data_IF_540359475739
#
_entry.id   IF_540359475739
#
_cell.length_a   1.000
_cell.length_b   1.000
_cell.length_c   1.000
_cell.angle_alpha   90.00
_cell.angle_beta   90.00
_cell.angle_gamma   90.00
#
_symmetry.space_group_name_H-M   'P 1'
#
loop_
_entity.id
_entity.type
_entity.pdbx_description
1 polymer ?
#
# COMPACT_ATOMS: atom_id res chain seq x y z
N UNK A 1 8.30 -4.01 3.11
CA UNK A 1 7.49 -4.23 3.62
C UNK A 1 7.43 -5.01 5.92
N UNK A 2 8.52 -5.50 5.74
CA UNK A 2 8.77 -6.36 7.39
C UNK A 2 9.36 -5.20 8.11
N UNK A 3 10.08 -3.81 7.34
CA UNK A 3 10.50 -2.35 7.62
C UNK A 3 9.46 -1.55 8.35
N UNK A 4 8.46 -1.54 7.61
CA UNK A 4 7.29 -0.40 8.48
C UNK A 4 7.03 -1.10 9.54
N UNK A 5 7.05 -2.41 9.48
CA UNK A 5 5.91 -3.22 10.77
C UNK A 5 6.94 -3.84 11.32
N UNK A 6 8.19 -3.61 11.58
CA UNK A 6 9.47 -3.76 12.81
C UNK A 6 9.59 -1.91 13.66
N UNK A 7 8.88 -0.92 12.64
CA UNK A 7 8.63 0.18 13.63
C UNK A 7 7.08 0.12 13.91
N UNK A 8 6.35 -0.72 14.01
CA UNK A 8 5.11 -1.36 14.59
C UNK A 8 3.92 -0.32 13.84
N UNK A 9 4.24 0.06 12.46
CA UNK A 9 3.09 0.22 11.61
C UNK A 9 2.20 -1.23 11.17
N UNK A 10 1.51 -1.76 11.77
CA UNK A 10 0.42 -2.97 11.65
C UNK A 10 -0.26 -2.32 9.96
N UNK A 11 0.37 -3.24 8.99
CA UNK A 11 0.09 -3.09 7.72
C UNK A 11 -1.04 -4.38 7.59
N UNK A 12 -2.14 -3.90 7.18
CA UNK A 12 -3.07 -5.19 6.25
C UNK A 12 -3.29 -5.45 5.13
N UNK A 13 -2.89 -4.53 4.08
CA UNK A 13 -2.85 -4.24 2.81
C UNK A 13 -1.63 -3.49 2.40
N UNK A 14 -0.98 -4.21 1.13
CA UNK A 14 0.22 -3.17 0.66
C UNK A 14 0.12 -3.67 -0.59
N UNK A 15 0.41 -2.35 -1.81
CA UNK A 15 0.04 -2.72 -3.35
C UNK A 15 0.87 -1.82 -3.80
N UNK A 16 1.75 -1.95 -4.89
CA UNK A 16 2.27 -1.13 -6.06
C UNK A 16 1.16 -0.60 -6.75
N UNK A 17 0.68 0.33 -7.59
CA UNK A 17 -0.42 0.81 -8.42
C UNK A 17 0.79 1.50 -9.36
N UNK A 18 0.35 1.45 -10.22
CA UNK A 18 0.18 2.50 -11.56
C UNK A 18 -0.62 3.50 -11.81
N UNK A 19 -0.28 5.03 -11.20
CA UNK A 19 -1.60 5.97 -11.36
C UNK A 19 -2.23 5.65 -12.66
N UNK A 20 -3.43 5.80 -12.64
CA UNK A 20 -3.73 6.50 -14.37
C UNK A 20 -3.54 7.54 -15.04
N UNK A 21 -3.16 8.73 -13.90
CA UNK A 21 -3.64 9.63 -13.89
C UNK A 21 -2.27 10.42 -14.59
N UNK A 22 -1.23 10.13 -13.72
CA UNK A 22 0.34 10.46 -14.54
C UNK A 22 1.36 9.30 -14.20
N UNK A 23 1.12 7.98 -14.82
CA UNK A 23 1.83 6.91 -14.89
C UNK A 23 2.79 7.19 -14.03
N UNK A 24 2.76 7.34 -12.86
CA UNK A 24 3.36 7.00 -11.26
C UNK A 24 3.27 6.11 -10.67
N UNK A 25 3.86 5.13 -10.11
CA UNK A 25 3.86 4.23 -9.36
C UNK A 25 3.47 4.51 -7.75
N UNK A 26 2.13 4.19 -7.11
CA UNK A 26 2.17 4.95 -6.15
C UNK A 26 1.68 3.28 -5.11
N UNK A 27 2.79 3.41 -3.89
CA UNK A 27 2.78 2.01 -2.64
C UNK A 27 0.74 2.98 -2.19
N UNK A 28 0.43 2.02 -2.10
CA UNK A 28 -1.12 1.93 -1.47
C UNK A 28 -0.76 1.48 -0.28
N UNK A 29 -1.20 2.19 0.89
CA UNK A 29 -0.99 1.15 1.90
C UNK A 29 -2.07 1.18 2.86
N UNK A 30 -2.90 -0.07 3.72
CA UNK A 30 -3.95 -0.21 4.26
C UNK A 30 -3.33 -0.50 5.75
N UNK A 31 -3.08 0.13 6.63
CA UNK A 31 -3.24 -0.12 7.91
C UNK A 31 -4.07 -1.43 8.26
N UNK A 32 -3.66 -1.91 9.47
CA UNK A 32 -4.91 -2.62 9.95
C UNK A 32 -5.36 -2.46 11.45
N UNK A 33 -5.39 -0.86 11.56
CA UNK A 33 -6.06 -0.08 12.48
C UNK A 33 -5.97 1.10 12.14
N UNK A 34 -7.42 1.74 12.32
CA UNK A 34 -7.05 2.87 11.59
C UNK A 34 -6.48 4.33 12.43
N UNK A 35 -5.75 5.08 11.58
CA UNK A 35 -5.41 6.17 12.49
C UNK A 35 -6.09 7.03 12.73
N UNK A 36 -6.09 7.59 14.32
CA UNK A 36 -7.18 8.55 14.60
C UNK A 36 -6.87 10.21 13.98
N UNK A 37 -5.44 9.83 13.51
CA UNK A 37 -5.00 11.19 13.00
C UNK A 37 -3.91 10.79 11.56
N UNK A 38 -4.41 10.92 10.02
CA UNK A 38 -4.03 10.71 8.98
C UNK A 38 -2.71 11.12 8.94
N UNK A 39 -1.98 12.29 9.56
CA UNK A 39 -1.20 13.32 9.82
C UNK A 39 0.02 12.54 10.45
N UNK A 40 -0.15 12.39 11.60
CA UNK A 40 0.43 11.24 12.42
C UNK A 40 0.89 10.31 11.56
N UNK A 41 -0.04 9.47 10.79
CA UNK A 41 0.53 8.69 10.07
C UNK A 41 1.33 8.86 9.22
N UNK A 42 1.46 9.82 8.21
CA UNK A 42 1.94 10.37 7.53
C UNK A 42 3.39 10.47 8.40
N UNK A 43 3.35 11.83 8.86
CA UNK A 43 4.96 12.45 9.71
C UNK A 43 5.57 10.78 9.89
N UNK A 44 5.02 9.84 10.92
CA UNK A 44 5.84 8.63 11.19
C UNK A 44 6.23 7.34 10.07
N UNK A 45 5.32 7.25 8.91
CA UNK A 45 6.16 7.04 7.65
C UNK A 45 7.10 7.89 7.18
N UNK A 46 7.55 9.37 7.04
CA UNK A 46 7.76 10.01 6.77
C UNK A 46 9.46 10.37 7.18
N UNK A 47 9.68 10.05 8.73
CA UNK A 47 10.64 9.95 9.43
C UNK A 47 11.34 8.33 9.23
N UNK A 48 10.27 7.36 9.06
CA UNK A 48 10.95 5.84 8.84
C UNK A 48 12.13 6.01 7.12
N UNK A 49 10.95 6.97 6.60
CA UNK A 49 11.58 6.78 5.17
C UNK A 49 12.63 7.28 4.93
N UNK A 50 12.70 8.67 5.55
CA UNK A 50 13.86 9.48 5.85
C UNK A 50 14.99 8.89 6.55
N UNK A 51 14.97 7.95 7.50
CA UNK A 51 16.16 7.87 8.45
C UNK A 51 16.50 5.94 7.81
N UNK A 52 16.14 5.34 6.24
CA UNK A 52 15.82 3.82 6.37
C UNK A 52 16.11 4.28 4.36
N UNK A 53 16.32 5.41 4.18
CA UNK A 53 15.88 5.61 2.80
C UNK A 53 17.01 4.44 1.76
N UNK A 54 17.76 4.41 2.04
CA UNK A 54 19.11 2.95 1.42
C UNK A 54 18.17 1.71 1.18
N UNK A 55 17.81 1.32 2.87
CA UNK A 55 16.55 -0.20 2.37
C UNK A 55 15.39 -0.39 1.72
N UNK A 56 15.00 1.28 1.84
CA UNK A 56 13.65 1.30 0.75
C UNK A 56 13.34 1.22 -0.46
N UNK A 57 14.63 1.23 -1.12
CA UNK A 57 15.18 1.61 -2.56
C UNK A 57 14.66 2.55 -3.24
N UNK A 58 15.04 4.04 -3.12
CA UNK A 58 14.18 5.28 -3.50
C UNK A 58 12.84 5.31 -3.05
N UNK A 59 11.60 4.74 -2.76
CA UNK A 59 10.41 5.23 -2.71
C UNK A 59 10.67 6.35 -1.32
N UNK A 60 10.06 8.18 -2.30
CA UNK A 60 9.88 8.55 -1.63
C UNK A 60 8.29 8.61 -0.50
N UNK A 61 7.99 9.62 0.22
CA UNK A 61 6.99 9.45 1.05
C UNK A 61 5.55 9.96 -0.18
N UNK A 62 6.05 10.82 -1.14
CA UNK A 62 5.34 11.21 -2.19
C UNK A 62 4.60 10.07 -2.42
N UNK A 63 5.32 9.53 -3.25
CA UNK A 63 4.96 8.10 -3.70
C UNK A 63 4.10 7.24 -2.81
N UNK A 64 3.91 7.62 -1.65
CA UNK A 64 2.73 6.64 -0.76
C UNK A 64 1.65 7.18 -0.09
N UNK A 65 0.28 6.28 -0.98
CA UNK A 65 -0.99 6.47 -0.73
C UNK A 65 -1.31 5.74 0.44
N UNK A 66 -2.09 6.41 1.46
CA UNK A 66 -2.72 6.06 2.93
C UNK A 66 -4.02 5.77 2.37
N UNK A 67 -4.39 4.32 2.32
CA UNK A 67 -6.21 4.11 2.06
C UNK A 67 -6.73 3.70 2.83
N UNK A 68 -7.79 4.11 2.80
CA UNK A 68 -9.18 3.90 4.28
C UNK A 68 -9.15 2.62 4.03
N UNK A 69 -9.91 1.95 4.91
CA UNK A 69 -10.41 0.80 5.42
C UNK A 69 -11.60 0.46 4.01
N UNK A 70 -12.51 1.29 3.57
CA UNK A 70 -13.53 1.34 3.24
C UNK A 70 -13.17 1.33 1.44
N UNK A 71 -12.05 1.18 0.96
CA UNK A 71 -11.38 1.36 -0.63
C UNK A 71 -11.93 0.25 -1.22
N UNK A 72 -12.99 0.60 -2.34
CA UNK A 72 -14.04 -0.48 -2.84
C UNK A 72 -12.81 -1.34 -3.90
N UNK A 73 -11.72 -0.95 -4.19
CA UNK A 73 -10.57 -2.03 -4.74
C UNK A 73 -9.73 -2.97 -3.67
N UNK A 74 -10.03 -2.52 -2.31
CA UNK A 74 -9.11 -3.14 -1.64
C UNK A 74 -10.17 -4.56 -0.91
N UNK A 75 -11.43 -3.90 -0.77
CA UNK A 75 -12.54 -4.59 -0.62
C UNK A 75 -12.35 -5.45 -1.47
N UNK A 76 -12.60 -5.41 -2.76
CA UNK A 76 -12.61 -6.59 -3.65
C UNK A 76 -11.58 -8.03 -3.86
N UNK A 77 -10.51 -7.22 -3.86
CA UNK A 77 -8.99 -7.64 -3.79
C UNK A 77 -9.00 -8.56 -2.51
N UNK A 78 -9.40 -8.25 -1.46
CA UNK A 78 -9.76 -9.16 -0.52
C UNK A 78 -9.87 -10.18 -0.40
N UNK A 79 -11.32 -10.13 -1.23
CA UNK A 79 -11.93 -11.31 -1.34
C UNK A 79 -11.63 -12.23 -2.23
N UNK A 80 -10.59 -11.93 -3.17
CA UNK A 80 -10.10 -13.21 -3.91
C UNK A 80 -8.82 -13.01 -4.00
N UNK A 81 -7.83 -12.30 -3.16
CA UNK A 81 -6.32 -12.72 -2.85
C UNK A 81 -6.17 -12.53 -1.73
N UNK A 82 -5.37 -13.48 -0.99
CA UNK A 82 -4.77 -13.82 0.38
C UNK A 82 -3.64 -14.18 0.28
N UNK A 83 -2.25 -13.07 0.64
CA UNK A 83 -0.91 -13.31 0.42
C UNK A 83 -0.12 -12.52 1.95
N UNK A 84 0.53 -13.49 2.70
CA UNK A 84 0.94 -13.48 3.44
C UNK A 84 2.39 -12.73 2.99
N UNK A 85 3.15 -12.65 4.01
CA UNK A 85 4.55 -12.24 4.12
C UNK A 85 5.63 -12.87 3.09
N UNK A 86 6.19 -12.65 1.89
CA UNK A 86 6.78 -12.33 0.82
C UNK A 86 6.68 -13.24 -0.56
N UNK A 87 5.31 -13.07 -0.90
CA UNK A 87 4.86 -13.44 -2.04
C UNK A 87 4.26 -12.51 -2.72
N UNK A 88 4.37 -12.44 -3.97
CA UNK A 88 4.02 -10.86 -4.84
C UNK A 88 2.68 -11.60 -5.84
N UNK A 89 1.37 -10.52 -5.78
CA UNK A 89 0.97 -11.06 -7.26
C UNK A 89 0.64 -9.76 -8.26
N UNK A 90 0.98 -10.02 -9.13
CA UNK A 90 0.93 -9.12 -10.37
C UNK A 90 -0.28 -9.31 -11.08
N UNK A 91 -1.54 -7.32 -11.32
CA UNK A 91 -1.95 -7.49 -11.92
C UNK A 91 -1.66 -6.48 -12.94
N UNK A 92 -2.72 -6.72 -14.10
CA UNK A 92 -2.36 -6.10 -15.58
C UNK A 92 -3.91 -6.25 -16.15
N UNK A 93 -4.50 -4.55 -16.27
CA UNK A 93 -5.56 -3.91 -16.96
C UNK A 93 -6.86 -4.76 -16.13
N UNK A 94 -7.03 -4.72 -14.82
CA UNK A 94 -8.29 -4.90 -13.88
C UNK A 94 -9.14 -4.00 -13.64
N UNK A 95 -10.61 -4.27 -13.31
CA UNK A 95 -11.31 -3.51 -12.65
C UNK A 95 -11.93 -4.39 -11.90
N UNK A 96 -11.94 -3.44 -10.42
CA UNK A 96 -12.05 -4.20 -9.26
C UNK A 96 -13.53 -3.40 -8.23
N UNK A 97 -14.48 -3.46 -8.50
CA UNK A 97 -15.54 -2.69 -8.05
C UNK A 97 -15.84 -1.38 -8.52
N UNK A 98 -16.00 -1.01 -10.03
CA UNK A 98 -15.59 0.29 -10.76
C UNK A 98 -13.97 1.14 -10.43
N UNK A 99 -12.97 0.56 -9.79
CA UNK A 99 -12.15 0.76 -9.58
C UNK A 99 -10.98 0.38 -10.78
N UNK A 100 -10.52 1.29 -11.98
CA UNK A 100 -9.81 0.50 -12.85
C UNK A 100 -8.13 0.49 -12.13
N UNK A 101 -7.44 -0.52 -12.39
CA UNK A 101 -6.27 -0.59 -12.09
C UNK A 101 -5.25 -1.13 -13.14
N UNK A 102 -4.83 0.19 -14.04
CA UNK A 102 -4.34 -0.45 -15.64
C UNK A 102 -2.95 -1.23 -14.94
N UNK A 103 -1.80 -0.89 -13.61
CA UNK A 103 -0.88 -2.13 -13.17
C UNK A 103 -1.13 -2.32 -12.04
N UNK A 104 -1.14 -3.32 -11.01
CA UNK A 104 -0.82 -3.02 -9.44
C UNK A 104 0.09 -4.63 -9.28
N UNK A 105 0.62 -4.25 -8.36
CA UNK A 105 1.70 -4.99 -7.75
C UNK A 105 1.28 -5.51 -6.38
N UNK A 106 0.44 -6.77 -6.05
CA UNK A 106 -0.01 -7.01 -4.42
C UNK A 106 1.56 -7.38 -3.54
N UNK A 107 1.88 -6.79 -3.12
CA UNK A 107 2.46 -7.43 -1.56
C UNK A 107 2.63 -8.07 -0.71
N UNK A 108 1.06 -7.41 0.10
CA UNK A 108 0.34 -8.16 1.27
C UNK A 108 -1.14 -8.02 0.74
N UNK A 109 -1.93 -8.79 1.07
CA UNK A 109 -2.98 -8.73 1.25
C UNK A 109 -4.03 -9.72 2.45
N UNK A 110 -3.88 -9.23 3.59
CA UNK A 110 -4.57 -9.86 4.55
C UNK A 110 -6.30 -8.77 5.23
N UNK A 111 -6.81 -9.17 4.36
CA UNK A 111 -8.24 -8.04 4.40
C UNK A 111 -9.67 -9.75 5.19
#
# INVERSE_FOLDING_TARGET
MSLLESQGLAIRSALFVLAAEDANWRLWLEFARPFDDKREAYRRIAAIVAAHQQEIGGIDTSDIDLIASDNKALEALGRIVKLGAGGQVQLSNNMFNGVFLPEAIILKMNR
#
